data_IF_437147430200
#
_entry.id   IF_437147430200
#
_cell.length_a   1.000
_cell.length_b   1.000
_cell.length_c   1.000
_cell.angle_alpha   90.00
_cell.angle_beta   90.00
_cell.angle_gamma   90.00
#
_symmetry.space_group_name_H-M   'P 1'
#
loop_
_entity.id
_entity.type
_entity.pdbx_description
1 polymer ?
#
# COMPACT_ATOMS: atom_id res chain seq x y z
N UNK A 1 9.71 7.72 11.59
CA UNK A 1 8.88 9.11 10.82
C UNK A 1 7.78 8.81 10.83
N UNK A 2 6.80 9.24 11.35
CA UNK A 2 4.81 9.46 11.52
C UNK A 2 4.19 9.36 9.82
N UNK A 3 3.32 8.59 10.08
CA UNK A 3 2.38 8.61 8.55
C UNK A 3 2.41 10.23 8.44
N UNK A 4 1.86 11.00 9.17
CA UNK A 4 2.02 12.62 8.92
C UNK A 4 2.99 13.35 8.67
N UNK A 5 4.23 13.01 9.17
CA UNK A 5 5.37 13.62 8.42
C UNK A 5 5.60 12.94 7.39
N UNK A 6 5.43 11.63 7.10
CA UNK A 6 5.80 11.94 5.46
C UNK A 6 4.60 11.90 4.42
N UNK A 7 3.61 12.21 4.81
CA UNK A 7 2.46 13.00 4.17
C UNK A 7 2.92 14.67 4.19
N UNK A 8 3.58 14.88 5.02
CA UNK A 8 3.95 16.46 5.02
C UNK A 8 5.24 17.00 4.22
N UNK A 9 6.24 15.58 4.08
CA UNK A 9 7.41 15.64 3.04
C UNK A 9 6.80 15.93 1.71
N UNK A 10 5.93 14.95 1.31
CA UNK A 10 5.41 14.39 0.16
C UNK A 10 4.19 16.30 -0.52
N UNK A 11 3.87 16.58 0.33
CA UNK A 11 3.53 17.91 0.08
C UNK A 11 4.07 18.83 -0.02
N UNK A 12 5.49 18.78 0.94
CA UNK A 12 6.47 19.81 0.58
C UNK A 12 7.29 19.51 -1.18
N UNK A 13 7.41 18.09 -1.17
CA UNK A 13 7.87 18.15 -2.82
C UNK A 13 6.98 18.97 -3.69
N UNK A 14 5.45 18.77 -3.53
CA UNK A 14 5.05 19.03 -4.51
C UNK A 14 4.78 20.51 -4.64
N UNK A 15 4.73 20.98 -3.27
CA UNK A 15 5.15 22.79 -3.53
C UNK A 15 6.21 22.95 -3.94
N UNK A 16 7.14 22.58 -4.33
CA UNK A 16 8.41 22.65 -4.97
C UNK A 16 8.56 22.67 -6.16
N UNK A 17 7.71 21.59 -6.48
CA UNK A 17 7.09 21.58 -7.61
C UNK A 17 6.27 21.68 -8.80
N UNK A 18 5.15 22.32 -7.98
CA UNK A 18 4.33 23.94 -8.59
C UNK A 18 5.40 24.95 -8.57
N UNK A 19 6.00 25.20 -7.90
CA UNK A 19 6.98 26.46 -7.90
C UNK A 19 7.72 26.51 -8.97
N UNK A 20 8.62 25.43 -9.12
CA UNK A 20 9.33 25.46 -10.58
C UNK A 20 8.63 24.86 -11.83
N UNK A 21 7.40 24.86 -11.99
CA UNK A 21 6.33 24.61 -13.03
C UNK A 21 6.29 26.39 -13.50
N UNK A 22 5.42 27.07 -12.35
CA UNK A 22 5.15 28.69 -12.65
C UNK A 22 6.39 28.99 -12.56
N UNK A 23 7.60 29.11 -12.29
CA UNK A 23 9.08 29.55 -12.67
C UNK A 23 9.04 29.43 -14.30
N UNK A 24 8.77 28.14 -14.27
CA UNK A 24 9.05 28.07 -15.76
C UNK A 24 8.31 28.68 -17.02
N UNK A 25 6.89 28.53 -16.67
CA UNK A 25 5.76 29.37 -16.98
C UNK A 25 6.22 31.04 -17.38
N UNK A 26 6.63 31.46 -16.09
CA UNK A 26 6.85 33.04 -16.33
C UNK A 26 7.79 33.64 -17.54
N UNK A 27 8.92 32.08 -18.24
CA UNK A 27 10.17 32.34 -18.44
C UNK A 27 9.26 33.11 -20.54
N UNK A 28 9.88 34.35 -20.32
CA UNK A 28 10.00 35.00 -21.27
C UNK A 28 9.75 34.75 -22.89
N UNK A 29 10.67 34.13 -23.04
CA UNK A 29 11.35 33.31 -24.33
C UNK A 29 12.08 32.01 -24.00
N UNK A 30 10.86 31.21 -24.88
CA UNK A 30 11.30 29.63 -24.61
C UNK A 30 13.02 29.15 -25.17
N UNK A 31 13.46 29.71 -26.62
CA UNK A 31 14.01 29.54 -27.27
C UNK A 31 15.25 29.47 -26.69
N UNK A 32 15.48 31.09 -25.73
CA UNK A 32 16.27 30.69 -24.76
C UNK A 32 16.97 29.64 -23.81
N UNK A 33 16.05 29.21 -23.39
CA UNK A 33 16.03 28.12 -22.56
C UNK A 33 16.76 26.54 -23.22
N UNK A 34 17.28 25.99 -22.46
CA UNK A 34 18.40 24.90 -22.51
C UNK A 34 16.97 23.65 -22.82
N UNK A 35 17.26 22.49 -23.96
CA UNK A 35 16.01 21.45 -24.04
C UNK A 35 16.07 20.97 -23.01
N UNK A 36 17.06 20.25 -22.32
CA UNK A 36 16.76 19.79 -20.65
C UNK A 36 15.98 20.46 -19.58
N UNK A 37 15.61 21.24 -19.54
CA UNK A 37 14.76 22.48 -18.96
C UNK A 37 13.27 21.94 -19.48
N UNK A 38 13.39 22.14 -20.19
CA UNK A 38 11.96 22.14 -21.08
C UNK A 38 11.25 21.11 -21.40
N UNK A 39 12.24 19.89 -20.94
CA UNK A 39 12.26 18.29 -20.68
C UNK A 39 11.53 18.15 -19.37
N UNK A 40 12.46 18.48 -18.33
CA UNK A 40 12.79 18.48 -16.90
C UNK A 40 10.73 19.30 -17.10
N UNK A 41 10.31 20.37 -17.39
CA UNK A 41 9.84 21.34 -16.94
C UNK A 41 8.11 20.13 -17.50
N UNK A 42 8.31 19.79 -18.78
CA UNK A 42 7.46 18.55 -19.17
C UNK A 42 6.93 17.53 -18.25
N UNK A 43 7.87 16.92 -17.71
CA UNK A 43 7.73 15.86 -16.44
C UNK A 43 7.42 16.11 -15.47
N UNK A 44 7.67 17.62 -15.14
CA UNK A 44 7.16 17.97 -13.33
C UNK A 44 5.70 17.16 -12.83
N UNK A 45 4.52 17.45 -14.14
CA UNK A 45 3.20 17.83 -14.23
C UNK A 45 2.72 15.96 -13.40
N UNK A 46 3.60 15.18 -14.47
CA UNK A 46 3.76 13.57 -14.65
C UNK A 46 4.03 13.31 -12.74
N UNK A 47 5.16 13.87 -12.17
CA UNK A 47 5.69 13.90 -11.21
C UNK A 47 4.91 13.73 -9.68
N UNK A 48 4.60 14.97 -10.03
CA UNK A 48 3.27 16.02 -8.91
C UNK A 48 2.26 14.85 -8.74
N UNK A 49 1.65 14.52 -10.01
CA UNK A 49 0.59 13.10 -10.03
C UNK A 49 0.50 12.02 -9.14
N UNK A 50 2.20 11.50 -9.30
CA UNK A 50 2.67 10.29 -9.14
C UNK A 50 2.81 10.24 -7.38
N UNK A 51 3.40 11.88 -6.66
CA UNK A 51 2.83 11.55 -5.31
C UNK A 51 2.27 11.95 -4.88
N UNK A 52 1.01 12.35 -5.54
CA UNK A 52 -0.45 12.92 -5.30
C UNK A 52 -0.92 11.16 -4.95
N UNK A 53 -0.86 10.21 -5.66
CA UNK A 53 -1.60 8.91 -5.85
C UNK A 53 -0.84 8.15 -5.03
N UNK A 54 0.69 8.07 -4.77
CA UNK A 54 1.85 7.88 -3.41
C UNK A 54 0.93 8.47 -1.94
N UNK A 55 0.35 9.41 -1.91
CA UNK A 55 -0.09 10.05 -0.69
C UNK A 55 -1.32 9.60 0.20
N UNK A 56 -2.22 9.27 -1.53
CA UNK A 56 -3.86 8.73 -0.98
C UNK A 56 -3.40 7.10 -0.69
N UNK A 57 -2.38 6.53 -1.26
CA UNK A 57 -2.53 4.76 -0.99
C UNK A 57 -1.52 4.77 0.25
N UNK A 58 -0.45 5.88 0.99
CA UNK A 58 -0.23 5.67 2.63
C UNK A 58 -1.35 6.17 3.37
N UNK A 59 -2.50 6.82 3.23
CA UNK A 59 -3.48 6.99 4.37
C UNK A 59 -3.95 5.05 4.46
N UNK A 60 -3.92 4.32 3.40
CA UNK A 60 -4.59 3.20 3.59
C UNK A 60 -3.38 2.35 3.86
N UNK A 61 -2.49 2.31 4.39
CA UNK A 61 -1.15 1.73 4.84
C UNK A 61 -0.93 2.16 6.19
N UNK A 62 -1.46 2.53 7.30
CA UNK A 62 -1.11 3.05 8.63
C UNK A 62 -0.99 2.18 9.54
N UNK A 63 0.01 1.06 9.01
CA UNK A 63 0.14 -0.05 10.08
C UNK A 63 1.19 -0.95 10.03
N UNK A 64 2.40 -0.10 9.14
CA UNK A 64 3.70 -0.58 9.12
C UNK A 64 5.07 0.22 9.68
N UNK A 65 5.43 0.22 10.78
CA UNK A 65 6.54 1.04 11.38
C UNK A 65 7.76 1.03 10.37
N UNK A 66 8.07 -0.45 10.08
CA UNK A 66 9.31 -0.88 9.72
C UNK A 66 9.45 0.08 8.21
N UNK A 67 8.13 -0.14 7.47
CA UNK A 67 8.38 0.26 6.26
C UNK A 67 8.73 1.98 6.00
N UNK A 68 8.73 2.59 6.96
CA UNK A 68 8.55 4.00 7.20
C UNK A 68 9.84 4.86 6.89
N UNK A 69 11.35 3.58 7.55
CA UNK A 69 12.38 4.40 7.44
C UNK A 69 12.81 4.53 6.00
N UNK A 70 13.02 3.73 5.10
CA UNK A 70 13.58 3.31 4.22
C UNK A 70 12.48 4.25 2.78
N UNK A 71 11.36 4.32 3.09
CA UNK A 71 10.70 5.43 2.64
C UNK A 71 11.28 6.82 2.48
N UNK A 72 11.41 6.79 4.08
CA UNK A 72 11.54 8.13 4.48
C UNK A 72 13.22 9.19 3.83
N UNK A 73 14.06 8.06 3.89
CA UNK A 73 15.56 8.15 2.91
C UNK A 73 15.45 8.23 1.48
N UNK A 74 14.37 8.03 0.70
CA UNK A 74 13.85 7.82 -0.57
C UNK A 74 13.13 9.47 -0.81
N UNK A 75 11.92 9.93 0.23
CA UNK A 75 11.49 11.16 0.10
C UNK A 75 12.56 12.52 0.66
N UNK A 76 13.35 12.03 1.52
CA UNK A 76 14.44 13.12 1.94
C UNK A 76 14.95 13.49 0.74
N UNK A 77 15.88 12.22 -0.31
CA UNK A 77 16.30 12.32 -1.22
C UNK A 77 15.97 13.27 -2.64
N UNK A 78 14.66 12.38 -2.87
CA UNK A 78 14.04 13.33 -3.74
C UNK A 78 13.35 14.74 -3.22
N UNK A 79 13.06 14.87 -2.00
CA UNK A 79 13.08 16.73 -1.23
C UNK A 79 14.64 17.40 -1.91
N UNK A 80 15.76 16.95 -1.07
CA UNK A 80 16.80 17.26 -1.97
C UNK A 80 16.81 17.87 -3.52
N UNK A 81 16.90 16.55 -4.28
CA UNK A 81 16.70 17.11 -5.52
C UNK A 81 15.85 17.80 -6.41
N UNK A 82 14.46 17.94 -5.93
CA UNK A 82 13.55 18.82 -6.40
C UNK A 82 13.66 20.30 -5.90
N UNK A 83 14.25 20.60 -4.66
CA UNK A 83 15.06 21.94 -4.06
C UNK A 83 16.22 22.26 -5.12
N UNK A 84 17.58 21.43 -5.26
CA UNK A 84 18.11 22.06 -5.91
C UNK A 84 17.70 22.01 -7.51
N UNK A 85 16.24 21.35 -8.44
CA UNK A 85 16.14 21.79 -9.34
C UNK A 85 15.34 23.12 -9.43
N UNK A 86 14.55 23.22 -8.51
CA UNK A 86 13.99 24.98 -8.01
C UNK A 86 15.43 25.67 -8.03
N UNK A 87 16.37 25.72 -7.31
CA UNK A 87 17.13 26.67 -7.00
C UNK A 87 17.60 27.06 -9.02
N UNK A 88 18.36 25.64 -9.06
CA UNK A 88 18.67 26.00 -10.91
C UNK A 88 17.62 26.40 -11.91
N UNK A 89 16.66 26.09 -11.57
CA UNK A 89 15.16 26.68 -12.56
C UNK A 89 15.21 28.62 -12.39
N UNK A 90 15.06 29.23 -10.62
CA UNK A 90 15.27 30.31 -10.16
C UNK A 90 16.31 31.58 -10.83
N UNK A 91 17.93 30.69 -10.58
CA UNK A 91 18.65 31.11 -11.53
C UNK A 91 18.66 31.22 -12.99
N UNK A 92 18.39 30.17 -13.77
CA UNK A 92 18.03 30.46 -15.40
C UNK A 92 17.42 30.98 -15.74
N UNK A 93 15.95 30.55 -15.65
CA UNK A 93 14.59 31.58 -15.94
C UNK A 93 14.80 32.93 -15.42
N UNK A 94 14.96 33.46 -16.50
CA UNK A 94 14.63 35.02 -15.94
C UNK A 94 13.39 35.82 -16.40
N UNK A 95 12.74 36.05 -15.35
CA UNK A 95 11.77 36.75 -15.47
C UNK A 95 11.60 38.13 -16.89
N UNK A 96 10.25 38.40 -17.52
CA UNK A 96 10.53 38.43 -18.87
C UNK A 96 10.31 40.31 -18.35
N UNK A 97 10.67 41.07 -17.15
CA UNK A 97 10.95 42.34 -16.73
C UNK A 97 12.38 42.79 -16.53
N UNK A 98 13.27 41.70 -17.05
CA UNK A 98 14.22 41.81 -16.36
C UNK A 98 15.59 42.66 -17.46
N UNK A 99 16.95 43.08 -17.59
CA UNK A 99 17.08 43.66 -18.11
C UNK A 99 18.34 43.12 -19.03
N UNK A 100 18.21 43.37 -19.91
CA UNK A 100 19.47 42.77 -20.91
C UNK A 100 20.44 42.40 -20.75
N UNK A 101 21.62 43.26 -19.52
CA UNK A 101 22.62 42.71 -18.93
C UNK A 101 22.32 41.85 -18.22
N UNK A 102 21.02 41.46 -17.20
CA UNK A 102 20.57 40.27 -16.28
C UNK A 102 20.17 38.95 -17.26
N UNK A 103 20.09 39.62 -18.18
CA UNK A 103 19.75 38.22 -19.62
C UNK A 103 21.23 37.76 -19.73
N UNK A 104 22.31 38.37 -20.46
CA UNK A 104 22.77 37.95 -21.13
C UNK A 104 23.54 36.97 -20.07
N UNK A 105 24.39 37.93 -18.62
CA UNK A 105 25.14 37.35 -17.49
C UNK A 105 24.19 35.46 -17.10
N UNK A 106 22.72 35.76 -17.38
CA UNK A 106 22.43 34.11 -16.80
C UNK A 106 22.33 33.30 -18.00
N UNK A 107 22.20 33.66 -19.22
CA UNK A 107 22.64 32.90 -20.37
C UNK A 107 24.06 32.15 -20.30
N UNK A 108 24.96 33.06 -19.75
CA UNK A 108 26.37 32.10 -19.43
C UNK A 108 26.22 30.72 -19.09
N UNK A 109 25.33 31.28 -16.89
CA UNK A 109 24.93 30.19 -15.99
C UNK A 109 24.47 28.59 -16.62
N UNK A 110 23.93 28.92 -17.84
CA UNK A 110 22.70 27.86 -18.24
C UNK A 110 23.26 26.65 -18.65
N UNK A 111 24.44 26.58 -19.56
CA UNK A 111 25.02 25.51 -20.44
C UNK A 111 25.77 24.93 -19.14
N UNK A 112 26.36 24.99 -18.53
CA UNK A 112 26.64 23.87 -17.24
C UNK A 112 25.56 23.51 -16.26
N UNK A 113 24.58 24.46 -16.19
CA UNK A 113 23.27 23.40 -15.31
C UNK A 113 22.37 22.73 -16.21
N UNK A 114 22.69 22.77 -17.71
CA UNK A 114 21.79 21.80 -18.26
C UNK A 114 21.83 20.41 -18.34
N UNK A 115 23.32 19.80 -18.13
CA UNK A 115 23.84 18.33 -18.11
C UNK A 115 23.16 18.38 -15.79
N UNK A 116 23.26 19.16 -15.56
CA UNK A 116 22.49 18.95 -13.87
C UNK A 116 20.99 19.28 -14.03
N UNK A 117 20.14 19.20 -14.85
CA UNK A 117 18.84 19.27 -14.35
C UNK A 117 18.48 17.97 -15.45
N UNK A 118 19.05 17.68 -16.21
CA UNK A 118 18.81 16.19 -16.72
C UNK A 118 18.86 15.41 -15.87
N UNK A 119 20.56 15.07 -15.00
CA UNK A 119 20.59 14.03 -14.05
C UNK A 119 19.88 14.52 -12.70
N UNK A 120 19.26 15.70 -11.98
CA UNK A 120 18.58 15.56 -11.13
C UNK A 120 16.95 15.08 -11.58
N UNK A 121 16.67 15.18 -12.62
CA UNK A 121 15.36 14.96 -12.95
C UNK A 121 15.45 13.43 -13.39
N UNK A 122 16.21 12.73 -13.51
CA UNK A 122 16.37 11.02 -13.55
C UNK A 122 16.39 10.75 -12.22
N UNK A 123 17.63 11.18 -11.26
CA UNK A 123 17.31 11.19 -10.14
C UNK A 123 15.50 10.83 -9.57
N UNK A 124 14.88 12.67 -9.64
CA UNK A 124 14.01 12.15 -9.05
C UNK A 124 12.89 11.21 -9.43
N UNK A 125 12.87 10.87 -11.38
CA UNK A 125 11.98 9.61 -11.46
C UNK A 125 12.42 8.62 -11.13
N UNK A 126 13.52 8.32 -10.64
CA UNK A 126 14.06 6.89 -10.17
C UNK A 126 13.61 6.72 -8.74
N UNK A 127 14.04 8.08 -7.86
CA UNK A 127 13.22 7.92 -6.53
C UNK A 127 11.74 7.39 -6.75
N UNK A 128 11.19 8.15 -7.64
CA UNK A 128 9.50 8.14 -7.72
C UNK A 128 9.16 6.50 -8.23
N UNK A 129 9.83 6.12 -8.73
CA UNK A 129 9.73 4.83 -9.50
C UNK A 129 10.13 3.71 -8.46
N UNK A 130 10.91 3.93 -7.24
CA UNK A 130 11.32 3.10 -6.36
C UNK A 130 9.51 3.08 -5.54
N UNK A 131 9.55 4.20 -4.82
CA UNK A 131 7.84 4.87 -4.74
C UNK A 131 6.49 3.84 -5.12
N UNK A 132 6.48 4.34 -6.54
CA UNK A 132 5.14 3.76 -6.79
C UNK A 132 5.27 2.40 -7.08
N UNK A 133 6.98 1.96 -6.95
CA UNK A 133 7.19 0.23 -7.37
C UNK A 133 6.78 -0.50 -5.82
N UNK A 134 6.95 0.11 -4.48
CA UNK A 134 6.56 -0.28 -3.46
C UNK A 134 5.13 -0.48 -2.82
N UNK A 135 4.93 1.00 -3.94
CA UNK A 135 3.27 0.94 -3.18
C UNK A 135 2.49 0.02 -4.29
N UNK A 136 2.68 -0.32 -5.69
CA UNK A 136 2.01 -1.33 -6.22
C UNK A 136 1.82 -2.62 -5.72
N UNK A 137 3.21 -3.09 -5.28
CA UNK A 137 3.71 -4.70 -4.76
C UNK A 137 2.94 -4.84 -3.31
N UNK A 138 2.75 -3.43 -2.74
CA UNK A 138 1.57 -3.86 -1.26
C UNK A 138 0.45 -3.73 -2.01
N UNK A 139 0.27 -3.39 -2.41
CA UNK A 139 -1.31 -3.01 -3.01
C UNK A 139 -1.55 -4.91 -4.09
N UNK A 140 -0.92 -4.97 -4.74
CA UNK A 140 -1.48 -6.72 -5.27
C UNK A 140 -1.09 -7.56 -4.08
N UNK A 141 -0.50 -7.25 -3.16
CA UNK A 141 -0.52 -8.37 -1.77
C UNK A 141 -1.84 -8.06 -0.94
N UNK A 142 -2.40 -6.95 -0.43
CA UNK A 142 -3.39 -6.25 0.10
C UNK A 142 -4.75 -7.42 -0.58
N UNK A 143 -4.59 -6.73 -2.45
CA UNK A 143 -5.53 -7.70 -3.23
C UNK A 143 -5.92 -9.13 -3.17
N UNK A 144 -4.37 -10.02 -2.95
CA UNK A 144 -4.01 -11.38 -2.51
C UNK A 144 -4.81 -11.79 -1.12
N UNK A 145 -4.08 -10.98 -0.23
CA UNK A 145 -4.78 -11.48 1.55
C UNK A 145 -6.26 -10.88 1.10
N UNK A 146 -7.14 -10.41 0.48
CA UNK A 146 -8.52 -9.99 1.09
C UNK A 146 -9.52 -11.26 -0.69
N UNK A 147 -8.45 -11.72 -0.92
CA UNK A 147 -9.38 -13.03 -2.10
C UNK A 147 -8.86 -14.24 -1.30
N UNK A 148 -8.15 -14.23 -0.09
CA UNK A 148 -7.69 -15.66 0.50
C UNK A 148 -8.66 -15.47 1.37
N UNK A 149 -8.76 -14.31 2.14
CA UNK A 149 -10.05 -14.01 3.39
C UNK A 149 -11.61 -14.27 2.95
N UNK A 150 -11.92 -13.60 1.67
CA UNK A 150 -12.86 -14.34 0.80
C UNK A 150 -13.50 -15.59 0.33
N UNK A 151 -12.79 -16.59 0.46
CA UNK A 151 -12.48 -17.75 0.48
C UNK A 151 -12.62 -18.45 1.38
N UNK A 152 -12.13 -17.96 2.57
CA UNK A 152 -11.42 -18.88 3.79
C UNK A 152 -13.26 -18.41 4.28
N UNK A 153 -14.01 -17.33 4.47
CA UNK A 153 -15.56 -16.95 4.50
C UNK A 153 -16.65 -17.65 4.20
N UNK A 154 -16.25 -18.33 3.20
CA UNK A 154 -17.21 -18.56 1.84
C UNK A 154 -16.94 -20.47 2.53
N UNK A 155 -15.94 -20.90 2.77
CA UNK A 155 -15.75 -22.70 3.55
C UNK A 155 -15.96 -22.62 5.00
N UNK A 156 -16.40 -21.23 5.69
CA UNK A 156 -17.43 -20.99 6.96
C UNK A 156 -18.80 -21.32 7.01
N UNK A 157 -19.16 -21.72 6.21
CA UNK A 157 -21.19 -21.75 6.15
C UNK A 157 -21.18 -22.93 6.77
N UNK A 158 -21.69 -22.88 8.41
CA UNK A 158 -21.98 -24.25 9.54
C UNK A 158 -22.72 -25.23 8.43
N UNK A 159 -22.08 -26.01 7.68
CA UNK A 159 -23.35 -26.99 7.36
C UNK A 159 -24.01 -27.80 8.54
N UNK A 160 -24.48 -27.50 9.56
CA UNK A 160 -25.19 -27.65 9.98
C UNK A 160 -26.94 -26.98 10.27
N UNK A 161 -27.19 -27.85 9.05
CA UNK A 161 -29.09 -27.74 9.51
C UNK A 161 -29.19 -28.57 10.56
N UNK A 162 -29.98 -27.72 11.19
CA UNK A 162 -30.67 -28.38 12.59
C UNK A 162 -31.29 -29.66 12.24
N UNK A 163 -30.76 -30.44 12.89
CA UNK A 163 -31.49 -31.84 12.39
C UNK A 163 -32.75 -31.58 13.20
N UNK A 164 -34.00 -31.60 12.86
CA UNK A 164 -35.18 -31.31 13.41
C UNK A 164 -35.38 -32.88 13.28
N UNK A 165 -35.43 -33.16 14.39
CA UNK A 165 -35.84 -34.80 14.74
C UNK A 165 -37.27 -34.72 14.93
N UNK A 166 -38.56 -35.15 13.89
CA UNK A 166 -40.26 -34.89 13.73
C UNK A 166 -40.25 -36.45 14.32
N UNK A 167 -40.55 -36.69 15.91
CA UNK A 167 -41.23 -38.38 16.06
C UNK A 167 -42.53 -38.10 16.47
N UNK A 168 -43.05 -38.52 15.72
CA UNK A 168 -44.80 -38.75 16.32
C UNK A 168 -44.93 -40.26 16.52
N UNK A 169 -45.10 -40.77 17.05
CA UNK A 169 -45.31 -41.95 17.56
C UNK A 169 -45.06 -42.34 19.16
N UNK A 170 -45.83 -43.33 20.13
CA UNK A 170 -45.76 -44.09 21.39
C UNK A 170 -44.23 -44.61 20.83
N UNK A 171 -42.98 -44.94 21.93
CA UNK A 171 -41.75 -46.09 22.05
C UNK A 171 -40.63 -44.89 22.72
N UNK A 172 -39.49 -45.90 22.70
CA UNK A 172 -38.45 -45.46 23.49
C UNK A 172 -37.82 -44.92 22.46
N UNK A 173 -37.00 -43.90 22.67
CA UNK A 173 -35.95 -43.08 21.77
C UNK A 173 -34.88 -42.85 22.26
N UNK A 174 -33.51 -43.02 21.68
CA UNK A 174 -32.03 -43.30 22.00
C UNK A 174 -31.32 -41.91 20.95
N UNK A 175 -30.73 -40.96 21.67
CA UNK A 175 -30.33 -39.57 21.08
C UNK A 175 -28.60 -40.01 21.69
N UNK A 176 -27.57 -39.76 20.24
CA UNK A 176 -26.42 -39.82 20.64
C UNK A 176 -25.52 -38.94 19.69
N UNK A 177 -25.23 -37.69 20.15
CA UNK A 177 -24.79 -36.41 19.75
C UNK A 177 -23.03 -36.31 20.02
N UNK A 178 -22.44 -37.37 20.05
CA UNK A 178 -20.83 -37.55 20.59
C UNK A 178 -20.87 -38.16 19.54
N UNK A 179 -19.22 -38.57 19.79
CA UNK A 179 -18.35 -39.61 18.74
C UNK A 179 -18.03 -41.04 19.81
N UNK A 180 -18.25 -41.93 19.06
CA UNK A 180 -18.17 -43.39 19.51
C UNK A 180 -19.59 -44.54 19.38
N UNK A 181 -19.71 -45.72 19.87
CA UNK A 181 -20.61 -46.48 19.82
C UNK A 181 -21.53 -46.52 20.59
N UNK A 182 -22.69 -46.27 20.13
CA UNK A 182 -23.86 -46.37 21.70
C UNK A 182 -24.59 -47.69 21.58
N UNK A 183 -24.38 -48.14 22.93
CA UNK A 183 -24.43 -49.18 23.44
C UNK A 183 -26.11 -49.23 24.05
N UNK A 184 -27.08 -49.72 23.40
CA UNK A 184 -28.72 -49.65 23.91
C UNK A 184 -29.34 -50.90 24.30
N UNK A 185 -29.39 -50.91 24.84
CA UNK A 185 -29.84 -52.05 25.88
C UNK A 185 -31.37 -52.10 26.11
N UNK A 186 -32.67 -53.03 25.46
CA UNK A 186 -34.01 -52.90 25.82
C UNK A 186 -34.23 -53.86 26.40
N UNK A 187 -35.57 -53.75 27.15
CA UNK A 187 -36.52 -54.48 28.15
C UNK A 187 -35.94 -54.64 29.21
N UNK A 188 -35.47 -55.92 30.04
CA UNK A 188 -35.16 -56.43 30.94
C UNK A 188 -33.29 -56.77 31.08
N UNK A 189 -32.50 -56.29 30.40
CA UNK A 189 -31.04 -56.31 30.25
C UNK A 189 -30.53 -54.82 31.04
N UNK A 190 -29.35 -55.38 31.88
CA UNK A 190 -29.02 -54.09 32.68
C UNK A 190 -28.12 -53.45 31.61
N UNK A 191 -28.41 -52.51 31.52
CA UNK A 191 -27.32 -51.36 30.34
C UNK A 191 -26.68 -50.86 31.79
N UNK A 192 -25.08 -50.74 31.18
CA UNK A 192 -23.48 -50.24 32.06
C UNK A 192 -23.23 -48.79 30.55
N UNK A 193 -23.30 -47.89 31.47
CA UNK A 193 -23.19 -46.47 30.60
C UNK A 193 -22.30 -46.00 31.61
N UNK A 194 -21.12 -45.35 30.97
CA UNK A 194 -19.25 -45.11 30.91
C UNK A 194 -18.40 -45.18 29.83
N UNK A 195 -17.71 -44.13 30.35
CA UNK A 195 -15.99 -44.46 29.55
C UNK A 195 -15.80 -45.71 30.18
N UNK A 196 -15.63 -46.55 28.89
CA UNK A 196 -14.48 -48.06 29.13
C UNK A 196 -13.37 -47.94 28.59
N UNK A 197 -12.28 -47.72 29.43
CA UNK A 197 -10.71 -47.83 28.90
C UNK A 197 -9.97 -49.63 28.77
N UNK A 198 -10.95 -50.41 28.33
CA UNK A 198 -10.55 -51.80 28.72
C UNK A 198 -10.67 -52.34 29.21
N UNK A 199 -10.92 -53.72 29.56
CA UNK A 199 -11.63 -54.57 30.64
C UNK A 199 -12.08 -55.50 30.01
N UNK A 200 -12.91 -56.52 30.80
CA UNK A 200 -13.25 -57.72 30.74
C UNK A 200 -14.41 -57.47 31.19
N UNK A 201 -15.97 -57.99 30.97
CA UNK A 201 -17.13 -57.96 31.80
C UNK A 201 -17.15 -59.41 32.09
N UNK A 202 -17.32 -59.62 32.78
CA UNK A 202 -18.17 -61.92 33.27
C UNK A 202 -19.35 -61.35 33.73
N UNK A 203 -20.20 -61.96 33.10
CA UNK A 203 -21.85 -61.93 33.16
C UNK A 203 -22.05 -63.61 33.87
N UNK A 204 -22.30 -63.84 35.13
CA UNK A 204 -22.78 -65.26 35.14
C UNK A 204 -24.49 -64.79 35.66
N UNK A 205 -24.71 -65.92 35.38
CA UNK A 205 -26.37 -66.45 34.97
C UNK A 205 -26.56 -67.09 36.06
N UNK A 206 -27.32 -67.07 36.68
CA UNK A 206 -28.07 -67.67 37.80
C UNK A 206 -28.50 -68.66 37.50
#
# INVERSE_FOLDING_TARGET
MALAEVTGVISAIITIIEASIKIYHTAADASDIPQSFRDAAARLPLVQDTLKLATDGLAEDALNPQSHASLSAVLEKCTDRVAVLLDIFQLVIVPARASRAERYLRALKTIPQAEKVESLMEGIMADLQLLATNQAVKAATRKQMERLISKIEVEHEPCHSPIILNNSGLGRQFVHNGTGHQNVATDTATQINGSFSGGTFSFYQK
#
